data_IF_237646748152
#
_entry.id   IF_237646748152
#
_cell.length_a   1.000
_cell.length_b   1.000
_cell.length_c   1.000
_cell.angle_alpha   90.00
_cell.angle_beta   90.00
_cell.angle_gamma   90.00
#
_symmetry.space_group_name_H-M   'P 1'
#
loop_
_entity.id
_entity.type
_entity.pdbx_description
1 polymer ?
#
# COMPACT_ATOMS: atom_id res chain seq x y z
N UNK A 1 -11.47 13.37 -11.31
CA UNK A 1 -9.95 12.93 -11.48
C UNK A 1 -8.84 12.02 -10.29
N UNK A 2 -8.31 11.51 -10.85
CA UNK A 2 -7.26 10.92 -9.75
C UNK A 2 -6.45 11.77 -8.57
N UNK A 3 -6.56 12.08 -7.63
CA UNK A 3 -5.99 13.11 -6.89
C UNK A 3 -4.60 13.42 -6.81
N UNK A 4 -3.69 12.41 -7.47
CA UNK A 4 -2.21 12.18 -7.62
C UNK A 4 -2.00 11.49 -9.37
N UNK A 5 -2.96 11.85 -10.12
CA UNK A 5 -2.39 11.59 -11.30
C UNK A 5 -1.80 10.27 -11.48
N UNK A 6 -2.54 9.29 -10.86
CA UNK A 6 -2.59 7.94 -11.16
C UNK A 6 -3.84 7.46 -12.28
N UNK A 7 -3.72 6.42 -12.70
CA UNK A 7 -4.63 5.55 -13.17
C UNK A 7 -5.67 5.39 -13.11
N UNK A 8 -7.13 5.82 -13.57
CA UNK A 8 -8.76 5.85 -13.37
C UNK A 8 -9.04 4.33 -13.63
N UNK A 9 -9.60 3.80 -12.63
CA UNK A 9 -10.49 1.87 -12.78
C UNK A 9 -11.72 2.40 -11.82
N UNK A 10 -12.77 1.62 -12.72
CA UNK A 10 -14.06 1.30 -11.57
C UNK A 10 -13.87 0.46 -10.45
N UNK A 11 -14.22 0.89 -9.47
CA UNK A 11 -14.47 0.24 -8.61
C UNK A 11 -15.35 -0.76 -7.84
N UNK A 12 -15.67 -1.54 -7.76
CA UNK A 12 -16.65 -2.76 -7.73
C UNK A 12 -17.15 -1.83 -6.26
N UNK A 13 -18.43 -2.21 -6.18
CA UNK A 13 -18.95 -1.73 -4.50
C UNK A 13 -19.91 -2.18 -4.53
N UNK A 14 -20.43 -2.77 -3.01
CA UNK A 14 -21.36 -3.78 -1.85
C UNK A 14 -20.70 -4.64 -1.09
N UNK A 15 -19.13 -4.46 -0.77
CA UNK A 15 -18.93 -4.32 0.17
C UNK A 15 -19.31 -4.54 1.14
N UNK A 16 -19.49 -5.25 1.91
CA UNK A 16 -19.85 -4.90 3.60
C UNK A 16 -18.91 -4.96 4.46
N UNK A 17 -18.65 -4.50 5.41
CA UNK A 17 -17.91 -4.32 6.95
C UNK A 17 -17.85 -5.82 7.82
N UNK A 18 -16.90 -6.57 7.89
CA UNK A 18 -16.76 -7.22 9.40
C UNK A 18 -17.37 -7.17 10.44
N UNK A 19 -17.84 -8.27 11.10
CA UNK A 19 -17.86 -8.10 12.72
C UNK A 19 -16.00 -8.23 14.14
N UNK A 20 -15.36 -8.61 13.07
CA UNK A 20 -13.94 -9.13 14.06
C UNK A 20 -12.69 -8.54 12.89
N UNK A 21 -11.60 -8.71 13.56
CA UNK A 21 -10.44 -8.19 13.22
C UNK A 21 -9.53 -9.71 14.20
N UNK A 22 -8.36 -10.00 13.28
CA UNK A 22 -7.89 -11.09 13.51
C UNK A 22 -6.04 -10.18 13.33
N UNK A 23 -5.72 -9.86 14.34
CA UNK A 23 -4.31 -9.62 14.10
C UNK A 23 -3.48 -10.86 13.74
N UNK A 24 -3.89 -12.02 14.67
CA UNK A 24 -2.48 -13.53 13.83
C UNK A 24 -2.62 -13.54 12.58
N UNK A 25 -3.92 -13.53 11.83
CA UNK A 25 -4.75 -13.12 10.38
C UNK A 25 -3.52 -12.22 9.55
N UNK A 26 -3.55 -10.77 10.16
CA UNK A 26 -2.55 -9.56 9.88
C UNK A 26 -1.08 -10.24 9.94
N UNK A 27 -0.50 -10.89 10.55
CA UNK A 27 0.99 -10.64 11.07
C UNK A 27 1.18 -12.45 10.09
N UNK A 28 0.21 -13.17 10.14
CA UNK A 28 0.66 -14.19 8.90
C UNK A 28 0.69 -13.72 7.64
N UNK A 29 -0.23 -12.87 7.06
CA UNK A 29 -0.86 -12.84 5.81
C UNK A 29 0.09 -11.56 5.13
N UNK A 30 0.47 -10.48 5.90
CA UNK A 30 0.90 -9.42 5.31
C UNK A 30 2.28 -9.63 4.72
N UNK A 31 2.98 -9.21 3.38
CA UNK A 31 4.27 -9.31 3.31
C UNK A 31 5.66 -8.34 4.17
N UNK A 32 6.75 -8.93 4.77
CA UNK A 32 7.58 -8.09 5.19
C UNK A 32 8.16 -6.99 4.30
N UNK A 33 8.90 -5.86 4.94
CA UNK A 33 9.82 -4.86 4.20
C UNK A 33 11.18 -5.60 3.39
N UNK A 34 11.53 -6.93 4.34
CA UNK A 34 12.49 -7.39 4.16
C UNK A 34 12.48 -9.04 3.91
N UNK A 35 10.79 -8.84 2.91
CA UNK A 35 10.97 -9.92 2.24
C UNK A 35 11.39 -10.42 0.76
N UNK A 36 12.16 -11.57 0.91
CA UNK A 36 12.32 -12.55 -0.94
C UNK A 36 11.37 -12.58 -1.45
N UNK A 37 11.76 -12.64 -2.85
CA UNK A 37 10.94 -12.52 -4.07
C UNK A 37 10.29 -13.69 -4.08
N UNK A 38 10.21 -14.98 -4.06
CA UNK A 38 9.46 -16.05 -3.96
C UNK A 38 8.70 -16.13 -2.90
N UNK A 39 9.39 -15.40 -1.49
CA UNK A 39 7.96 -15.48 -0.62
C UNK A 39 6.71 -14.16 -1.24
N UNK A 40 7.41 -13.14 -1.08
CA UNK A 40 6.30 -12.05 -2.16
C UNK A 40 5.32 -12.73 -2.86
N UNK A 41 5.86 -13.67 -4.04
CA UNK A 41 5.19 -13.99 -4.91
C UNK A 41 4.05 -15.51 -4.42
N UNK A 42 4.68 -15.83 -3.18
CA UNK A 42 3.75 -16.44 -2.67
C UNK A 42 2.64 -15.97 -2.02
N UNK A 43 2.79 -15.47 -1.10
CA UNK A 43 1.95 -14.28 -0.56
C UNK A 43 0.74 -13.74 -1.52
N UNK A 44 0.99 -13.25 -1.98
CA UNK A 44 0.00 -12.83 -3.09
C UNK A 44 -0.50 -13.84 -3.96
N UNK A 45 0.11 -14.80 -3.93
CA UNK A 45 -0.50 -16.49 -5.20
C UNK A 45 -1.89 -16.73 -4.06
N UNK A 46 -1.87 -16.71 -2.56
CA UNK A 46 -2.22 -16.90 -2.34
C UNK A 46 -3.71 -16.55 -1.70
N UNK A 47 -3.61 -15.14 -1.95
CA UNK A 47 -4.92 -13.85 -2.24
C UNK A 47 -4.89 -13.76 -3.83
N UNK A 48 -4.59 -15.47 -4.70
CA UNK A 48 -5.42 -14.72 -6.34
C UNK A 48 -4.56 -14.08 -6.74
N UNK A 49 -3.42 -13.11 -6.62
CA UNK A 49 -2.86 -12.61 -7.41
C UNK A 49 -1.87 -13.09 -7.88
N UNK A 50 -1.54 -12.59 -9.10
CA UNK A 50 -0.07 -12.92 -9.98
C UNK A 50 0.97 -12.41 -9.46
N UNK A 51 1.94 -13.03 -10.15
CA UNK A 51 3.71 -12.12 -9.81
C UNK A 51 3.34 -10.85 -10.64
N UNK A 52 2.71 -11.03 -11.63
CA UNK A 52 2.59 -9.61 -12.40
C UNK A 52 1.47 -8.75 -11.57
N UNK A 53 1.02 -8.64 -10.93
CA UNK A 53 -0.55 -8.22 -10.17
C UNK A 53 0.61 -7.73 -8.79
N UNK A 54 1.86 -8.79 -8.26
CA UNK A 54 2.36 -7.85 -7.40
C UNK A 54 2.92 -6.67 -8.10
N UNK A 55 3.72 -7.12 -8.72
CA UNK A 55 4.90 -5.86 -9.07
C UNK A 55 4.14 -4.38 -9.73
N UNK A 56 2.74 -4.57 -10.36
CA UNK A 56 2.26 -3.31 -10.25
C UNK A 56 1.40 -2.91 -9.06
N UNK A 57 1.17 -3.61 -8.46
CA UNK A 57 1.03 -3.39 -7.14
C UNK A 57 1.75 -2.36 -5.95
N UNK A 58 3.11 -3.15 -6.27
CA UNK A 58 4.12 -2.63 -5.54
C UNK A 58 5.29 -0.95 -5.61
N UNK A 59 4.15 -1.02 -7.15
CA UNK A 59 4.41 0.91 -7.45
C UNK A 59 3.50 1.72 -6.50
N UNK A 60 2.65 1.29 -5.81
CA UNK A 60 2.24 1.60 -4.52
C UNK A 60 2.91 2.99 -3.69
N UNK A 61 4.05 2.03 -3.56
CA UNK A 61 5.48 2.95 -2.84
C UNK A 61 6.01 4.24 -3.75
N UNK A 62 5.39 4.68 -4.92
CA UNK A 62 6.09 5.39 -5.34
C UNK A 62 5.49 6.74 -4.44
N UNK A 63 4.61 6.99 -3.56
CA UNK A 63 3.64 7.81 -2.98
C UNK A 63 4.41 7.30 -1.28
N UNK A 64 4.03 8.26 -0.44
CA UNK A 64 4.54 8.13 0.75
C UNK A 64 6.23 7.78 1.21
N UNK A 65 6.05 7.85 2.97
CA UNK A 65 7.38 7.43 3.18
C UNK A 65 7.56 6.43 4.17
N UNK A 66 8.81 5.42 4.59
CA UNK A 66 9.09 4.52 5.17
C UNK A 66 10.16 5.04 6.29
N UNK A 67 9.74 4.25 7.39
CA UNK A 67 10.55 4.37 8.92
C UNK A 67 11.72 3.58 8.85
N UNK A 68 12.92 4.50 9.05
CA UNK A 68 14.30 4.08 9.05
C UNK A 68 14.63 2.73 9.74
N UNK A 69 13.53 1.96 10.47
CA UNK A 69 13.83 0.54 10.84
C UNK A 69 13.34 -0.73 9.36
N UNK A 70 12.79 -0.05 8.43
CA UNK A 70 12.26 -0.93 7.74
C UNK A 70 13.25 -0.77 6.57
N UNK A 71 14.48 0.22 6.41
CA UNK A 71 15.27 -0.04 5.30
C UNK A 71 16.38 -0.04 6.10
N UNK A 72 16.71 0.29 7.28
CA UNK A 72 18.05 0.11 7.87
C UNK A 72 19.07 -1.13 7.61
N UNK A 73 18.68 -2.34 7.36
CA UNK A 73 19.49 -3.18 7.38
C UNK A 73 19.90 -3.09 5.85
N UNK A 74 19.57 -3.05 4.80
CA UNK A 74 19.55 -2.86 3.49
C UNK A 74 20.84 -1.75 3.19
N UNK A 75 20.14 -0.44 3.79
CA UNK A 75 21.20 0.70 3.94
C UNK A 75 22.86 0.49 3.86
N UNK A 76 22.62 -0.64 5.21
CA UNK A 76 24.33 -0.90 5.67
C UNK A 76 24.81 -1.61 5.48
N UNK A 77 23.97 -2.73 4.55
CA UNK A 77 24.94 -4.22 5.11
C UNK A 77 24.65 -5.25 3.11
N UNK A 78 23.81 -4.13 2.59
CA UNK A 78 23.25 -4.81 1.23
C UNK A 78 23.96 -4.55 -0.27
N UNK A 79 24.48 -5.21 -0.77
CA UNK A 79 25.39 -4.62 -2.70
C UNK A 79 24.54 -4.36 -3.53
N UNK A 80 23.31 -4.75 -3.30
CA UNK A 80 22.32 -4.15 -4.61
C UNK A 80 21.78 -2.86 -4.26
N UNK A 81 22.66 -2.22 -3.59
CA UNK A 81 21.96 -1.07 -3.26
C UNK A 81 23.33 -0.08 -4.15
N UNK A 82 22.70 1.59 -5.33
CA UNK A 82 23.56 2.36 -5.29
C UNK A 82 24.15 2.80 -4.12
N UNK A 83 25.74 3.17 -3.89
CA UNK A 83 26.05 3.78 -2.97
C UNK A 83 25.96 5.17 -2.56
N UNK A 84 25.73 5.95 -3.35
CA UNK A 84 25.12 7.45 -3.60
C UNK A 84 24.16 7.21 -2.65
N UNK A 85 23.05 6.71 -3.13
CA UNK A 85 21.58 6.35 -2.33
C UNK A 85 21.38 6.10 -1.42
N UNK A 86 22.26 4.90 -0.56
CA UNK A 86 22.88 4.26 0.55
C UNK A 86 23.56 5.60 1.62
N UNK A 87 24.35 6.19 1.02
CA UNK A 87 24.77 7.24 1.74
C UNK A 87 23.89 8.33 1.98
N UNK A 88 23.03 9.25 0.86
CA UNK A 88 21.89 9.85 1.30
C UNK A 88 21.07 9.29 2.38
N UNK A 89 20.41 8.09 2.37
CA UNK A 89 19.72 7.78 3.17
C UNK A 89 19.92 7.30 4.68
N UNK A 90 21.73 7.02 4.47
CA UNK A 90 22.64 7.36 6.01
C UNK A 90 22.30 8.91 6.62
N UNK A 91 21.79 9.42 6.03
CA UNK A 91 22.09 10.84 6.52
C UNK A 91 20.85 11.10 7.72
N UNK A 92 20.15 10.50 7.36
CA UNK A 92 18.99 10.52 8.36
C UNK A 92 18.48 9.02 9.09
N UNK A 93 19.01 8.10 9.19
CA UNK A 93 19.24 6.45 9.34
C UNK A 93 20.55 5.98 10.07
N UNK A 94 20.70 6.49 11.51
CA UNK A 94 21.77 5.96 11.98
C UNK A 94 21.81 4.42 11.98
N UNK A 95 23.50 3.53 11.99
CA UNK A 95 23.26 1.96 12.31
C UNK A 95 22.39 2.02 13.52
N UNK A 96 22.23 2.59 14.68
CA UNK A 96 21.55 2.28 16.05
C UNK A 96 20.97 3.55 15.94
N UNK A 97 19.41 3.53 16.51
CA UNK A 97 18.36 4.03 17.04
C UNK A 97 17.67 5.00 15.75
N UNK A 98 17.59 6.12 16.32
CA UNK A 98 16.29 7.11 14.93
C UNK A 98 15.30 6.13 14.20
N UNK A 99 14.86 5.25 14.83
CA UNK A 99 13.96 4.14 14.12
C UNK A 99 12.66 4.69 13.44
N UNK A 100 11.74 5.90 13.66
CA UNK A 100 10.98 6.29 13.41
C UNK A 100 11.10 7.97 12.35
N UNK A 101 12.65 7.99 11.91
CA UNK A 101 12.92 8.76 10.81
C UNK A 101 12.47 8.64 9.28
N UNK A 102 11.35 9.52 9.31
CA UNK A 102 10.80 9.09 8.06
C UNK A 102 11.52 9.48 6.96
N UNK A 103 11.69 8.55 5.38
CA UNK A 103 12.19 9.07 4.40
C UNK A 103 11.15 8.52 3.15
N UNK A 104 11.09 9.58 2.32
CA UNK A 104 10.24 9.11 1.22
C UNK A 104 10.58 7.63 0.53
N UNK A 105 9.38 6.86 -0.09
CA UNK A 105 10.24 5.79 -0.88
C UNK A 105 10.83 5.88 -2.53
N UNK A 106 9.85 7.14 -2.66
CA UNK A 106 9.98 7.25 -4.15
C UNK A 106 11.40 8.91 -4.18
N UNK A 107 12.69 8.91 -4.71
CA UNK A 107 13.22 10.45 -4.04
C UNK A 107 13.07 11.11 -5.48
N UNK A 108 12.79 11.08 -6.45
CA UNK A 108 12.52 11.78 -7.58
C UNK A 108 11.29 12.07 -7.85
N UNK A 109 10.41 11.59 -7.37
CA UNK A 109 8.75 12.13 -7.48
C UNK A 109 8.02 12.02 -6.54
N UNK A 110 8.22 11.92 -5.18
CA UNK A 110 7.67 11.45 -4.12
C UNK A 110 6.04 11.62 -3.78
N UNK A 111 5.66 12.52 -4.60
CA UNK A 111 4.15 12.78 -4.97
C UNK A 111 3.76 12.82 -6.15
N UNK A 112 4.42 11.71 -7.27
CA UNK A 112 3.69 11.52 -8.87
C UNK A 112 3.10 10.47 -8.78
N UNK A 113 2.67 9.99 -9.26
CA UNK A 113 1.88 8.58 -9.95
C UNK A 113 2.47 8.50 -10.69
N UNK A 114 3.71 8.18 -10.92
CA UNK A 114 4.88 7.60 -12.29
C UNK A 114 5.75 6.69 -12.59
N UNK A 115 6.14 6.49 -13.64
CA UNK A 115 6.88 5.07 -13.50
C UNK A 115 8.45 5.46 -13.03
N UNK A 116 8.82 6.05 -12.14
CA UNK A 116 10.41 6.21 -11.80
C UNK A 116 10.35 5.26 -10.96
N UNK A 117 9.44 4.62 -9.75
CA UNK A 117 9.50 3.61 -9.17
C UNK A 117 10.00 2.74 -9.57
N UNK A 118 9.74 1.97 -11.13
CA UNK A 118 10.22 0.84 -11.71
C UNK A 118 12.25 1.37 -12.44
N UNK A 119 11.72 2.90 -12.85
CA UNK A 119 13.17 3.15 -12.74
C UNK A 119 14.46 2.96 -11.99
N UNK A 120 13.89 3.38 -10.83
CA UNK A 120 14.76 3.32 -9.37
C UNK A 120 15.30 2.02 -9.07
N UNK A 121 14.45 1.30 -9.03
CA UNK A 121 14.81 -0.35 -9.24
C UNK A 121 15.67 -0.61 -9.95
N UNK A 122 15.88 -0.93 -11.38
CA UNK A 122 16.69 -0.55 -12.58
C UNK A 122 18.01 0.01 -11.83
N UNK A 123 17.87 1.46 -11.33
CA UNK A 123 19.51 1.86 -10.92
C UNK A 123 19.72 1.27 -9.16
N UNK A 124 19.23 0.30 -9.10
CA UNK A 124 19.83 -0.20 -7.54
C UNK A 124 19.20 1.10 -6.71
N UNK A 125 18.00 1.44 -6.86
CA UNK A 125 17.13 2.86 -5.97
C UNK A 125 16.22 2.28 -5.08
N UNK A 126 15.83 1.06 -5.32
CA UNK A 126 14.49 0.76 -4.65
C UNK A 126 15.31 1.28 -2.79
N UNK A 127 13.54 1.38 -2.03
CA UNK A 127 14.39 2.06 -0.64
C UNK A 127 14.35 0.78 0.54
N UNK A 128 13.14 -0.23 0.20
CA UNK A 128 13.30 -1.31 0.71
C UNK A 128 13.33 -2.81 0.19
N UNK A 129 14.01 -3.56 0.78
CA UNK A 129 14.47 -4.79 0.31
C UNK A 129 12.95 -5.30 -0.76
N UNK A 130 12.46 -5.83 -0.04
CA UNK A 130 11.13 -6.26 -0.88
C UNK A 130 10.87 -5.24 -2.39
N UNK A 131 10.83 -4.11 -2.70
CA UNK A 131 11.39 -3.06 -3.90
C UNK A 131 12.44 -3.70 -4.31
N UNK A 132 13.47 -3.46 -3.96
CA UNK A 132 14.51 -4.41 -4.82
C UNK A 132 14.86 -5.87 -5.60
N UNK A 133 14.23 -6.58 -4.61
CA UNK A 133 13.96 -7.97 -5.03
C UNK A 133 13.12 -7.97 -6.10
N UNK A 134 12.13 -7.46 -7.17
CA UNK A 134 11.46 -7.08 -7.81
C UNK A 134 12.41 -7.00 -8.93
N UNK A 135 13.89 -7.00 -8.71
CA UNK A 135 14.67 -6.29 -9.97
C UNK A 135 16.10 -6.92 -9.53
N UNK A 136 16.30 -7.99 -9.70
CA UNK A 136 17.84 -8.20 -8.47
C UNK A 136 18.22 -9.62 -9.93
N UNK A 137 18.12 -9.62 -11.18
CA UNK A 137 18.12 -11.22 -11.72
C UNK A 137 17.20 -12.23 -11.86
N UNK A 138 16.28 -12.10 -11.67
CA UNK A 138 14.79 -12.99 -11.15
C UNK A 138 13.70 -13.05 -11.94
N UNK A 139 12.61 -13.87 -12.06
CA UNK A 139 11.57 -13.77 -12.68
C UNK A 139 10.59 -12.81 -12.86
N UNK A 140 10.74 -11.85 -12.35
CA UNK A 140 10.06 -10.82 -12.38
C UNK A 140 10.95 -9.80 -13.06
N UNK A 141 12.26 -9.08 -13.63
CA UNK A 141 13.08 -8.26 -14.08
C UNK A 141 12.27 -7.87 -15.58
N UNK A 142 11.88 -8.88 -16.41
CA UNK A 142 11.19 -8.41 -17.40
C UNK A 142 9.80 -7.37 -17.18
N UNK A 143 9.01 -7.62 -15.95
CA UNK A 143 8.28 -7.17 -15.95
C UNK A 143 8.21 -5.77 -15.78
N UNK A 144 9.35 -5.79 -14.40
CA UNK A 144 9.74 -4.23 -14.12
C UNK A 144 10.52 -3.69 -15.37
N UNK A 145 11.66 -4.16 -16.34
CA UNK A 145 11.84 -3.40 -17.49
C UNK A 145 10.28 -3.32 -18.43
N UNK A 146 9.60 -3.74 -18.56
CA UNK A 146 8.56 -3.52 -19.33
C UNK A 146 7.76 -1.83 -19.18
N UNK A 147 7.28 -2.43 -17.31
CA UNK A 147 6.99 -0.94 -17.13
C UNK A 147 7.34 -0.03 -16.49
N UNK A 148 8.88 0.21 -16.56
CA UNK A 148 9.97 1.43 -16.90
C UNK A 148 9.76 2.05 -18.18
N UNK A 149 9.33 1.61 -19.05
CA UNK A 149 9.61 1.70 -20.84
C UNK A 149 7.90 1.52 -21.16
N UNK A 150 6.99 1.61 -20.36
CA UNK A 150 5.03 1.80 -20.96
C UNK A 150 4.49 2.24 -19.48
N UNK A 151 4.83 3.16 -19.67
CA UNK A 151 3.57 3.57 -18.46
C UNK A 151 2.21 3.09 -18.58
N UNK A 152 1.66 3.26 -20.18
CA UNK A 152 0.27 3.06 -20.35
C UNK A 152 -0.27 1.33 -20.09
N UNK A 153 0.67 0.24 -20.13
CA UNK A 153 0.79 -1.00 -20.09
C UNK A 153 0.77 -1.06 -18.28
N UNK A 154 1.80 -0.50 -17.65
CA UNK A 154 1.87 -0.32 -15.76
C UNK A 154 0.28 0.06 -15.47
N UNK A 155 -0.23 1.03 -16.64
CA UNK A 155 -2.00 1.92 -15.65
C UNK A 155 -2.89 1.20 -15.60
N UNK A 156 -2.67 0.20 -17.29
CA UNK A 156 -3.77 -1.17 -16.93
C UNK A 156 -3.96 -2.17 -16.25
N UNK A 157 -2.39 -2.65 -16.01
CA UNK A 157 -2.51 -3.70 -15.24
C UNK A 157 -2.39 -3.23 -13.91
N UNK A 158 -2.08 -2.22 -13.45
CA UNK A 158 -2.40 -1.71 -12.20
C UNK A 158 -3.67 -1.44 -11.88
N UNK A 159 -4.90 -0.76 -12.73
CA UNK A 159 -5.69 -0.90 -12.85
C UNK A 159 -6.83 -2.28 -12.36
N UNK A 160 -6.20 -3.03 -13.29
CA UNK A 160 -6.80 -4.60 -13.07
C UNK A 160 -6.40 -5.09 -12.09
N UNK A 161 -4.62 -4.64 -11.26
CA UNK A 161 -4.36 -5.78 -10.16
C UNK A 161 -5.50 -5.12 -9.09
N UNK A 162 -5.75 -3.88 -8.75
CA UNK A 162 -6.54 -3.25 -7.86
C UNK A 162 -7.83 -3.78 -7.58
N UNK A 163 -8.49 -4.18 -8.92
CA UNK A 163 -9.66 -4.58 -8.95
C UNK A 163 -9.76 -5.95 -8.41
N UNK A 164 -8.97 -6.95 -8.85
CA UNK A 164 -8.75 -8.43 -8.41
C UNK A 164 -8.45 -8.05 -6.93
N UNK A 165 -7.61 -7.06 -6.62
CA UNK A 165 -7.06 -7.02 -4.91
C UNK A 165 -8.59 -6.51 -4.28
N UNK A 166 -9.59 -5.73 -4.83
CA UNK A 166 -10.93 -5.48 -4.12
C UNK A 166 -11.78 -6.91 -4.17
N UNK A 167 -11.46 -7.72 -4.45
CA UNK A 167 -12.47 -9.52 -4.67
C UNK A 167 -11.95 -9.89 -3.82
N UNK A 168 -10.70 -9.78 -2.64
CA UNK A 168 -10.60 -10.70 -1.65
C UNK A 168 -11.21 -10.41 -0.74
N UNK A 169 -11.62 -11.90 -0.18
CA UNK A 169 -12.09 -11.87 1.07
C UNK A 169 -13.63 -11.10 1.00
N UNK A 170 -14.14 -11.10 0.18
CA UNK A 170 -15.41 -10.38 -0.16
C UNK A 170 -16.70 -10.93 1.05
N UNK A 171 -17.30 -9.87 1.87
CA UNK A 171 -18.66 -10.07 2.63
C UNK A 171 -19.46 -8.98 1.47
N UNK A 172 -20.62 -9.70 1.18
CA UNK A 172 -21.87 -9.51 0.63
C UNK A 172 -23.02 -9.65 0.96
N UNK A 173 -23.95 -9.57 0.21
CA UNK A 173 -25.64 -9.76 0.55
C UNK A 173 -25.72 -9.80 1.61
N UNK A 174 -26.26 -10.45 2.74
CA UNK A 174 -26.41 -11.01 4.06
C UNK A 174 -25.31 -10.82 5.29
N UNK A 175 -23.95 -11.02 4.52
CA UNK A 175 -23.23 -11.18 5.42
C UNK A 175 -22.19 -9.76 6.01
N UNK A 176 -22.12 -10.04 7.11
CA UNK A 176 -21.01 -8.33 7.59
C UNK A 176 -22.42 -7.39 8.08
N UNK A 177 -21.73 -6.17 7.93
CA UNK A 177 -23.08 -5.31 8.28
C UNK A 177 -22.64 -3.69 7.45
N UNK A 178 -23.42 -2.78 7.44
CA UNK A 178 -22.71 -1.25 7.16
C UNK A 178 -22.50 -0.42 8.49
N UNK A 179 -21.38 -0.47 8.76
CA UNK A 179 -20.60 0.66 10.40
C UNK A 179 -21.44 1.77 9.91
N UNK A 180 -22.07 2.43 10.64
CA UNK A 180 -21.91 3.76 10.92
C UNK A 180 -20.88 4.40 11.08
N UNK A 181 -19.91 3.68 12.61
CA UNK A 181 -18.47 4.15 12.46
C UNK A 181 -17.89 3.16 12.29
N UNK A 182 -16.58 3.27 11.65
CA UNK A 182 -15.82 1.86 11.59
C UNK A 182 -15.02 1.85 12.58
N UNK A 183 -14.83 2.35 13.58
CA UNK A 183 -13.87 2.22 14.83
C UNK A 183 -14.15 1.52 15.56
N UNK A 184 -15.81 1.08 15.60
CA UNK A 184 -16.62 0.35 16.18
C UNK A 184 -17.52 -0.56 15.36
N UNK A 185 -17.67 -1.98 16.21
CA UNK A 185 -19.03 -2.92 15.70
C UNK A 185 -19.85 -2.29 16.17
N UNK A 186 -21.01 -2.22 15.23
CA UNK A 186 -22.89 -2.54 15.77
C UNK A 186 -23.17 -3.93 16.52
N UNK A 187 -22.51 -3.55 17.85
CA UNK A 187 -23.20 -4.72 18.65
C UNK A 187 -24.82 -4.10 18.66
N UNK A 188 -25.71 -5.12 18.29
CA UNK A 188 -26.93 -5.08 18.33
C UNK A 188 -27.19 -4.17 19.51
N UNK A 189 -27.62 -3.05 19.79
CA UNK A 189 -28.42 -1.88 20.48
C UNK A 189 -29.64 -2.71 20.73
N UNK A 190 -29.49 -3.54 21.86
CA UNK A 190 -30.90 -4.28 22.47
C UNK A 190 -31.81 -2.58 22.67
N UNK A 191 -32.78 -2.82 22.25
CA UNK A 191 -34.17 -2.15 21.86
C UNK A 191 -34.10 -0.79 23.26
N UNK A 192 -33.54 0.52 23.13
CA UNK A 192 -34.31 1.90 23.73
C UNK A 192 -34.41 2.08 22.77
N UNK A 193 -35.54 3.50 22.58
CA UNK A 193 -36.43 4.65 22.03
C UNK A 193 -35.31 5.70 21.83
N UNK A 194 -35.22 6.35 20.76
CA UNK A 194 -35.50 7.23 20.13
C UNK A 194 -35.77 8.00 18.85
N UNK A 195 -36.30 8.80 17.84
CA UNK A 195 -36.93 8.27 16.36
C UNK A 195 -35.80 9.65 16.06
N UNK A 196 -35.27 8.50 14.64
CA UNK A 196 -34.62 9.27 13.64
C UNK A 196 -34.89 11.01 14.08
N UNK A 197 -33.33 11.63 13.30
CA UNK A 197 -32.75 12.53 12.50
C UNK A 197 -32.20 11.89 11.27
N UNK A 198 -33.08 12.02 9.83
CA UNK A 198 -32.74 11.63 8.38
C UNK A 198 -31.40 12.34 8.76
N UNK A 199 -30.31 12.03 8.53
CA UNK A 199 -29.61 12.36 7.75
C UNK A 199 -29.13 11.42 6.56
N UNK A 200 -29.23 12.16 4.95
CA UNK A 200 -29.16 11.42 4.07
C UNK A 200 -27.26 11.38 4.18
N UNK A 201 -26.86 10.61 4.34
CA UNK A 201 -25.10 10.49 4.22
C UNK A 201 -24.85 10.58 2.77
N UNK A 202 -24.53 11.27 2.16
CA UNK A 202 -23.75 11.21 0.69
C UNK A 202 -22.56 10.13 0.72
N UNK A 203 -23.21 8.99 0.46
CA UNK A 203 -21.98 8.11 0.16
C UNK A 203 -20.87 8.37 -1.24
N UNK A 204 -19.91 9.57 -0.44
CA UNK A 204 -19.18 9.64 -1.39
C UNK A 204 -18.48 8.71 -2.09
N UNK A 205 -18.16 8.85 -3.68
CA UNK A 205 -17.26 7.50 -3.94
C UNK A 205 -15.64 7.64 -3.43
N UNK A 206 -15.56 6.03 -2.86
CA UNK A 206 -14.50 6.09 -2.29
C UNK A 206 -13.27 5.85 -3.64
N UNK A 207 -12.48 7.35 -3.62
CA UNK A 207 -11.31 7.47 -4.13
C UNK A 207 -10.19 6.95 -4.60
N UNK A 208 -9.74 6.35 -5.16
CA UNK A 208 -8.65 5.76 -5.35
C UNK A 208 -7.59 5.95 -4.93
N UNK A 209 -7.29 6.70 -4.21
CA UNK A 209 -6.19 7.07 -2.91
C UNK A 209 -6.62 6.53 -2.11
N UNK A 210 -7.82 6.44 -1.17
CA UNK A 210 -8.43 5.29 -0.13
C UNK A 210 -7.80 3.78 -0.39
N UNK A 211 -7.80 3.25 -1.64
CA UNK A 211 -8.12 2.36 -1.68
C UNK A 211 -6.47 1.68 -1.74
N UNK A 212 -5.52 2.48 -2.47
CA UNK A 212 -4.57 2.41 -2.77
C UNK A 212 -3.72 2.49 -1.03
N UNK A 213 -4.33 3.28 0.23
CA UNK A 213 -3.75 3.31 1.14
C UNK A 213 -3.84 2.56 2.24
N UNK A 214 -4.89 2.04 2.26
CA UNK A 214 -5.53 0.72 3.07
C UNK A 214 -4.76 -0.35 2.42
N UNK A 215 -4.13 -0.37 1.04
CA UNK A 215 -2.92 -1.63 0.47
C UNK A 215 -1.55 -1.10 0.69
N UNK A 216 -1.12 0.06 0.97
CA UNK A 216 0.54 0.30 1.04
C UNK A 216 0.89 -0.32 2.61
N UNK A 217 -0.64 -0.16 3.84
CA UNK A 217 -0.16 -0.59 4.80
C UNK A 217 -0.50 -1.78 5.20
N UNK A 218 -1.52 -2.14 4.47
CA UNK A 218 -1.36 -3.79 4.38
C UNK A 218 -0.54 -4.50 3.56
N UNK A 219 0.36 -3.85 2.77
CA UNK A 219 1.36 -4.81 2.09
C UNK A 219 2.55 -4.62 3.07
N UNK A 220 2.92 -3.42 3.89
CA UNK A 220 3.95 -3.35 4.44
C UNK A 220 3.85 -2.59 5.69
N UNK A 221 3.75 -2.92 6.67
CA UNK A 221 3.90 -2.24 8.33
C UNK A 221 5.26 -1.35 8.08
N UNK A 222 4.51 0.23 8.38
CA UNK A 222 5.93 0.81 9.15
C UNK A 222 5.69 1.98 7.59
N UNK A 223 4.69 1.63 6.26
CA UNK A 223 4.99 2.90 5.57
C UNK A 223 4.02 4.01 5.53
N UNK A 224 4.37 5.23 5.76
CA UNK A 224 2.98 6.08 5.90
C UNK A 224 3.02 6.74 4.98
N UNK A 225 1.74 7.08 4.20
CA UNK A 225 1.13 7.97 2.90
C UNK A 225 0.33 9.03 2.95
N UNK A 226 0.98 9.66 2.45
CA UNK A 226 0.69 11.62 2.97
C UNK A 226 -0.10 12.18 1.71
N UNK A 227 -1.12 12.96 1.68
CA UNK A 227 -1.49 13.56 0.90
C UNK A 227 -1.26 14.95 0.84
N UNK A 228 -1.36 14.93 -0.57
CA UNK A 228 -1.27 16.75 -1.06
C UNK A 228 -2.13 17.77 -1.26
N UNK A 229 -2.51 18.41 -0.46
CA UNK A 229 -3.50 19.48 -0.80
C UNK A 229 -2.71 20.58 -1.58
N UNK A 230 -3.13 20.76 -2.63
CA UNK A 230 -2.71 21.83 -3.17
C UNK A 230 -1.50 22.50 -3.26
N UNK A 231 -0.29 23.62 -3.44
CA UNK A 231 1.15 23.48 -3.58
C UNK A 231 1.79 23.45 -1.75
N UNK A 232 1.00 23.40 -0.51
CA UNK A 232 1.59 23.75 0.01
C UNK A 232 1.23 22.70 1.45
N UNK A 233 0.09 22.11 1.38
CA UNK A 233 -0.46 21.71 2.38
C UNK A 233 -0.47 20.08 2.40
N UNK A 234 0.57 19.11 3.54
CA UNK A 234 0.84 17.98 3.62
C UNK A 234 -0.18 17.42 4.46
N UNK A 235 -1.27 16.51 4.58
CA UNK A 235 -1.56 16.42 5.87
C UNK A 235 -1.04 14.70 5.80
N UNK A 236 -0.93 14.27 7.44
CA UNK A 236 -0.69 13.38 7.66
C UNK A 236 -2.10 12.45 8.39
N UNK A 237 -2.08 11.39 7.33
CA UNK A 237 -3.20 10.14 7.73
C UNK A 237 -2.59 9.14 8.65
N UNK A 238 -3.24 9.70 10.10
CA UNK A 238 -2.78 8.96 11.22
C UNK A 238 -2.95 7.31 10.85
N UNK A 239 -2.10 6.70 11.48
CA UNK A 239 -2.00 5.22 11.46
C UNK A 239 -3.08 4.00 11.73
N UNK A 240 -4.35 3.76 10.82
CA UNK A 240 -4.99 3.37 11.02
C UNK A 240 -4.02 1.39 11.46
N UNK A 241 -4.69 1.16 13.19
CA UNK A 241 -3.91 0.00 13.05
C UNK A 241 -4.04 -1.08 12.43
N UNK A 242 -2.85 -1.80 12.71
CA UNK A 242 -3.11 -3.28 12.09
C UNK A 242 -4.71 -4.22 12.18
N UNK A 243 -5.26 -3.52 13.83
CA UNK A 243 -6.29 -4.38 13.58
C UNK A 243 -7.29 -3.59 12.83
N UNK A 244 -7.41 -2.32 12.17
CA UNK A 244 -9.02 -2.02 11.68
C UNK A 244 -8.86 -2.82 10.13
N UNK A 245 -7.41 -2.88 9.75
CA UNK A 245 -7.45 -3.48 8.15
C UNK A 245 -7.92 -4.16 7.77
N UNK A 246 -8.23 -5.41 9.09
CA UNK A 246 -9.01 -6.36 8.91
C UNK A 246 -10.54 -6.83 9.11
N UNK A 247 -10.89 -5.21 9.16
CA UNK A 247 -11.95 -5.06 9.69
C UNK A 247 -13.02 -4.10 8.62
N UNK A 248 -12.48 -3.96 7.52
CA UNK A 248 -13.21 -3.30 6.38
C UNK A 248 -13.01 -4.81 4.91
#
# INVERSE_FOLDING_TARGET
>A
MSQVDGPSYAVKLGRRDSTTASRTLANAELPSFSEGLESLISCFQKKGLTARDMVALSRSHTQGQAQCFTFRERIYNQSNIDAGFASTRRRRCSRVGNDATLAPLDLVTPNSFDNNYFKNLKHNKGLLQSDQVLFNGGSTDSIVSEYSRNPAKFSSDFGSAMIKMGDVGLLTGSSGQIRRICSHNQIQFSNDLHPQRHFRKQFGRPDTLQFVRSFSHLLFPGIHIWRKHGLDKVEEWGGESVNEILSI
#
